data_IF_261795112515
#
_entry.id   IF_261795112515
#
_cell.length_a   1.000
_cell.length_b   1.000
_cell.length_c   1.000
_cell.angle_alpha   90.00
_cell.angle_beta   90.00
_cell.angle_gamma   90.00
#
_symmetry.space_group_name_H-M   'P 1'
#
loop_
_entity.id
_entity.type
_entity.pdbx_description
1 polymer ?
#
# COMPACT_ATOMS: atom_id res chain seq x y z
N UNK A 1 -57.10 -24.92 41.96
CA UNK A 1 -55.91 -25.09 42.62
C UNK A 1 -54.80 -25.48 41.80
N UNK A 2 -53.82 -24.33 41.37
CA UNK A 2 -52.51 -24.12 42.27
C UNK A 2 -51.93 -25.54 42.23
N UNK A 3 -50.11 -25.29 41.27
CA UNK A 3 -49.43 -24.43 41.08
C UNK A 3 -48.21 -24.80 40.33
N UNK A 4 -48.16 -23.49 39.34
CA UNK A 4 -46.44 -23.16 39.30
C UNK A 4 -45.30 -24.36 38.89
N UNK A 5 -44.99 -24.35 37.70
CA UNK A 5 -44.16 -24.85 36.75
C UNK A 5 -43.15 -23.45 36.72
N UNK A 6 -41.67 -23.40 37.15
CA UNK A 6 -40.95 -22.42 37.06
C UNK A 6 -40.31 -22.44 35.50
N UNK A 7 -40.69 -21.99 34.21
CA UNK A 7 -39.94 -21.43 33.21
C UNK A 7 -38.80 -20.75 33.67
N UNK A 8 -37.85 -21.12 33.79
CA UNK A 8 -36.65 -20.26 34.07
C UNK A 8 -36.23 -20.04 32.25
N UNK A 9 -36.05 -19.17 31.72
CA UNK A 9 -35.54 -18.56 30.63
C UNK A 9 -34.08 -18.99 31.02
N UNK A 10 -32.94 -19.66 30.16
CA UNK A 10 -31.63 -19.63 30.27
C UNK A 10 -31.44 -18.64 29.35
N UNK A 11 -31.07 -17.55 29.92
CA UNK A 11 -30.35 -16.21 29.31
C UNK A 11 -29.17 -16.38 29.40
N UNK A 12 -29.08 -17.36 28.25
CA UNK A 12 -27.81 -17.36 27.79
C UNK A 12 -27.55 -16.29 26.96
N UNK A 13 -27.44 -15.02 26.81
CA UNK A 13 -26.57 -14.21 26.03
C UNK A 13 -25.56 -14.35 25.37
N UNK A 14 -26.17 -14.74 24.95
CA UNK A 14 -24.14 -14.71 23.76
C UNK A 14 -24.05 -13.72 23.73
N UNK A 15 -22.81 -13.06 24.07
CA UNK A 15 -22.38 -11.74 24.07
C UNK A 15 -21.98 -11.77 22.75
N UNK A 16 -22.60 -11.20 21.77
CA UNK A 16 -22.36 -10.92 20.67
C UNK A 16 -21.08 -9.95 20.55
N UNK A 17 -20.22 -10.18 19.89
CA UNK A 17 -19.00 -9.78 19.75
C UNK A 17 -19.36 -8.30 19.58
N UNK A 18 -18.65 -7.66 19.68
CA UNK A 18 -18.64 -6.20 19.49
C UNK A 18 -18.62 -6.19 17.80
N UNK A 19 -19.41 -5.69 17.03
CA UNK A 19 -19.53 -5.27 15.57
C UNK A 19 -18.48 -4.37 15.44
N UNK A 20 -17.04 -4.89 15.38
CA UNK A 20 -16.07 -3.72 14.74
C UNK A 20 -15.99 -2.98 13.90
N UNK A 21 -16.48 -2.24 13.62
CA UNK A 21 -16.98 -1.44 12.78
C UNK A 21 -15.82 -0.38 12.62
N UNK A 22 -15.19 -0.06 11.16
CA UNK A 22 -14.75 0.73 10.27
C UNK A 22 -15.67 2.69 10.15
N UNK A 23 -16.69 2.88 10.53
CA UNK A 23 -17.50 3.81 10.83
C UNK A 23 -16.91 4.59 12.05
N UNK A 24 -16.74 5.96 11.84
CA UNK A 24 -16.25 6.60 12.91
C UNK A 24 -15.16 6.85 13.47
N UNK A 25 -14.14 6.10 12.40
CA UNK A 25 -12.86 5.95 12.76
C UNK A 25 -11.95 7.08 11.96
N UNK A 26 -10.96 8.03 12.80
CA UNK A 26 -9.97 9.02 11.90
C UNK A 26 -9.01 8.16 10.85
N UNK A 27 -9.08 6.84 10.91
CA UNK A 27 -8.02 6.10 10.36
C UNK A 27 -8.80 5.00 9.16
N UNK A 28 -8.43 5.39 8.31
CA UNK A 28 -9.38 4.70 7.10
C UNK A 28 -7.92 3.58 6.45
N UNK A 29 -8.85 2.75 5.80
CA UNK A 29 -8.04 1.67 4.97
C UNK A 29 -9.29 1.12 3.39
N UNK A 30 -8.66 1.66 2.48
CA UNK A 30 -9.45 1.12 1.23
C UNK A 30 -8.00 0.10 0.66
N UNK A 31 -8.78 -1.60 0.77
CA UNK A 31 -7.53 -2.46 0.15
C UNK A 31 -9.09 -3.58 -0.53
N UNK A 32 -8.85 -4.45 -0.96
CA UNK A 32 -9.71 -5.25 -2.14
C UNK A 32 -10.17 -5.71 -1.15
N UNK A 33 -9.67 -6.05 0.22
CA UNK A 33 -10.12 -7.17 1.18
C UNK A 33 -10.95 -6.36 2.25
N UNK A 34 -12.18 -7.28 2.55
CA UNK A 34 -12.33 -6.67 3.56
C UNK A 34 -12.39 -7.14 5.43
N UNK A 35 -12.61 -6.22 6.38
CA UNK A 35 -12.42 -6.79 7.46
C UNK A 35 -11.13 -6.48 7.71
N UNK A 36 -10.19 -6.17 7.40
CA UNK A 36 -9.18 -5.45 8.07
C UNK A 36 -9.09 -3.82 8.75
N UNK A 37 -8.70 -3.66 9.94
CA UNK A 37 -8.97 -2.76 10.62
C UNK A 37 -7.77 -2.16 10.88
N UNK A 38 -7.25 -0.69 10.30
CA UNK A 38 -5.72 0.07 10.41
C UNK A 38 -6.07 0.54 12.17
N UNK A 39 -4.97 0.33 12.50
CA UNK A 39 -4.71 0.53 14.19
C UNK A 39 -3.81 1.74 14.55
N UNK A 40 -2.70 1.91 12.98
CA UNK A 40 -1.79 2.96 13.16
C UNK A 40 -1.15 2.29 12.11
N UNK A 41 0.32 4.03 11.17
CA UNK A 41 0.97 3.79 10.46
C UNK A 41 2.45 4.53 10.80
N UNK A 42 3.41 4.17 10.13
CA UNK A 42 4.38 4.31 10.10
C UNK A 42 5.27 4.55 8.69
N UNK A 43 5.33 5.44 8.06
CA UNK A 43 6.28 5.88 6.87
C UNK A 43 7.18 6.85 7.00
N UNK A 44 7.88 6.60 5.91
CA UNK A 44 9.22 7.24 5.32
C UNK A 44 9.09 8.05 4.07
N UNK A 45 9.41 9.07 3.47
CA UNK A 45 8.82 9.89 2.39
C UNK A 45 10.35 10.58 2.50
N UNK A 46 10.90 11.11 1.26
CA UNK A 46 11.84 12.15 0.95
C UNK A 46 11.85 12.46 -0.52
N UNK A 47 12.43 13.12 -1.00
CA UNK A 47 12.48 14.01 -2.29
C UNK A 47 13.70 12.98 -3.04
N UNK A 48 13.20 12.61 -4.25
CA UNK A 48 13.53 11.64 -5.07
C UNK A 48 14.17 10.04 -4.65
N UNK A 49 12.85 9.73 -3.41
CA UNK A 49 13.27 8.47 -3.16
C UNK A 49 11.94 7.87 -2.87
N UNK A 50 11.88 6.40 -3.28
CA UNK A 50 10.98 5.62 -2.95
C UNK A 50 10.37 5.95 -1.64
N UNK A 51 8.91 6.24 -1.30
CA UNK A 51 8.22 6.14 0.03
C UNK A 51 8.20 4.70 0.79
N UNK A 52 7.86 4.83 1.49
CA UNK A 52 7.22 3.53 2.50
C UNK A 52 6.15 3.47 3.45
N UNK A 53 5.29 2.73 3.61
CA UNK A 53 4.98 3.13 4.77
C UNK A 53 4.13 1.58 5.43
N UNK A 54 4.20 1.57 6.38
CA UNK A 54 4.33 0.09 7.27
C UNK A 54 2.86 0.29 8.07
N UNK A 55 2.38 -0.35 8.20
CA UNK A 55 0.56 -0.44 8.66
C UNK A 55 0.81 -1.36 9.60
N UNK A 56 -0.21 -1.29 10.72
CA UNK A 56 -0.14 -2.06 11.73
C UNK A 56 -1.28 -2.32 11.80
N UNK A 57 -2.04 -3.19 11.22
CA UNK A 57 -3.73 -3.82 11.07
C UNK A 57 -4.02 -5.04 12.00
N UNK A 58 -5.37 -5.51 11.86
CA UNK A 58 -6.40 -6.25 13.01
C UNK A 58 -7.38 -6.84 12.32
N UNK A 59 -7.51 -8.08 12.16
CA UNK A 59 -8.44 -8.56 11.58
C UNK A 59 -9.69 -9.44 12.82
N UNK A 60 -10.60 -9.46 12.91
CA UNK A 60 -11.38 -10.54 14.45
C UNK A 60 -10.54 -11.78 13.55
N UNK A 61 -10.48 -12.57 14.90
CA UNK A 61 -10.25 -14.22 14.86
C UNK A 61 -11.18 -14.70 13.57
N UNK A 62 -12.45 -14.41 13.26
CA UNK A 62 -13.56 -15.13 12.91
C UNK A 62 -13.16 -15.17 11.07
N UNK A 63 -12.47 -13.30 10.97
CA UNK A 63 -12.11 -13.17 9.29
C UNK A 63 -11.38 -13.79 8.90
N UNK A 64 -11.36 -14.53 8.08
CA UNK A 64 -10.52 -15.25 7.22
C UNK A 64 -9.66 -14.15 5.83
N UNK A 65 -8.44 -13.76 5.87
CA UNK A 65 -7.83 -12.62 4.89
C UNK A 65 -7.29 -13.76 4.08
N UNK A 66 -7.41 -13.48 3.00
CA UNK A 66 -6.49 -13.76 1.16
C UNK A 66 -5.62 -12.97 1.25
N UNK A 67 -3.99 -13.49 1.57
CA UNK A 67 -3.02 -13.04 1.62
C UNK A 67 -2.65 -12.97 -0.30
N UNK A 68 -2.91 -13.85 -1.05
CA UNK A 68 -3.15 -13.18 -2.34
C UNK A 68 -3.56 -12.23 -3.21
N UNK A 69 -4.99 -11.82 -2.38
CA UNK A 69 -5.91 -10.76 -2.58
C UNK A 69 -5.29 -9.70 -2.64
N UNK A 70 -4.23 -9.47 -1.87
CA UNK A 70 -3.79 -8.02 -1.07
C UNK A 70 -2.46 -8.05 -1.83
N UNK A 71 -1.48 -8.69 -1.66
CA UNK A 71 -0.08 -8.87 -2.20
C UNK A 71 0.53 -8.02 -3.81
N UNK A 72 0.26 -7.11 -4.05
CA UNK A 72 0.95 -6.47 -5.57
C UNK A 72 -0.95 -5.90 -5.34
N UNK A 73 -1.44 -5.30 -4.89
CA UNK A 73 -2.83 -5.08 -5.28
C UNK A 73 -2.51 -3.25 -4.50
N UNK A 74 -3.34 -2.65 -5.00
CA UNK A 74 -3.59 -1.04 -5.16
C UNK A 74 -4.51 -1.04 -3.60
N UNK A 75 -3.66 -0.04 -2.99
CA UNK A 75 -4.10 0.18 -1.26
C UNK A 75 -3.71 1.58 -1.12
N UNK A 76 -5.42 1.86 -0.76
CA UNK A 76 -5.20 2.85 0.19
C UNK A 76 -5.45 3.24 1.10
N UNK A 77 -4.62 4.41 2.02
CA UNK A 77 -5.33 4.36 3.79
C UNK A 77 -5.04 5.62 3.75
N UNK A 78 -4.81 6.12 5.11
CA UNK A 78 -5.40 7.48 5.33
C UNK A 78 -5.58 8.12 6.95
N UNK A 79 -5.83 9.45 6.86
CA UNK A 79 -6.17 10.52 8.05
C UNK A 79 -7.73 10.99 7.88
N UNK A 80 -8.37 11.04 8.32
CA UNK A 80 -9.77 12.18 8.60
C UNK A 80 -9.12 13.87 9.35
N UNK A 81 -8.37 14.72 8.56
CA UNK A 81 -7.85 15.35 9.38
C UNK A 81 -8.82 16.67 9.85
N UNK A 82 -9.74 16.63 9.41
CA UNK A 82 -11.27 17.69 9.67
C UNK A 82 -12.58 17.05 10.39
N UNK A 83 -12.83 17.83 10.87
CA UNK A 83 -14.92 17.29 11.31
C UNK A 83 -15.20 17.53 9.66
N UNK A 84 -14.78 18.53 8.76
CA UNK A 84 -15.39 18.86 8.41
C UNK A 84 -15.04 17.29 6.91
N UNK A 85 -13.97 16.48 6.71
CA UNK A 85 -13.95 15.33 6.05
C UNK A 85 -12.82 15.24 5.14
N UNK A 86 -12.07 16.53 5.81
CA UNK A 86 -10.76 16.79 5.14
C UNK A 86 -9.94 15.41 4.67
N UNK A 87 -9.41 14.30 3.79
CA UNK A 87 -8.66 13.27 4.35
C UNK A 87 -7.18 13.87 3.82
N UNK A 88 -6.44 13.12 4.04
CA UNK A 88 -4.87 12.96 3.68
C UNK A 88 -4.62 11.83 3.27
N UNK A 89 -5.59 11.31 2.07
CA UNK A 89 -4.93 9.68 1.40
C UNK A 89 -3.89 9.72 0.93
N UNK A 90 -2.81 8.67 1.30
CA UNK A 90 -1.44 7.57 0.58
C UNK A 90 -2.32 6.67 -0.38
N UNK A 91 -1.72 6.42 -1.45
CA UNK A 91 -1.80 4.98 -2.22
C UNK A 91 -0.66 4.76 -2.74
N UNK A 92 -0.43 3.46 -2.65
CA UNK A 92 0.44 2.78 -3.30
C UNK A 92 0.18 1.35 -3.54
N UNK A 93 0.92 0.05 -3.44
CA UNK A 93 0.72 -1.07 -3.75
C UNK A 93 0.89 -1.73 -2.69
N UNK A 94 0.52 -2.72 -2.13
CA UNK A 94 1.16 -3.81 -0.58
C UNK A 94 2.10 -4.74 -1.40
N UNK A 95 3.27 -4.19 -1.12
CA UNK A 95 4.24 -5.00 -1.25
C UNK A 95 5.09 -6.41 -0.40
N UNK A 96 4.67 -6.13 1.22
CA UNK A 96 4.43 -7.29 1.64
C UNK A 96 3.61 -7.16 2.79
N UNK A 97 2.93 -8.51 2.87
CA UNK A 97 2.14 -9.01 4.00
C UNK A 97 2.61 -9.69 5.14
N UNK A 98 2.43 -9.48 6.44
CA UNK A 98 2.63 -10.41 7.23
C UNK A 98 1.52 -10.70 8.81
N UNK A 99 1.54 -11.28 8.60
CA UNK A 99 0.65 -11.87 10.09
C UNK A 99 1.81 -12.20 11.34
N UNK A 100 1.65 -11.95 12.60
CA UNK A 100 2.60 -12.15 13.49
C UNK A 100 2.32 -12.14 14.60
N UNK A 101 1.10 -11.97 15.17
CA UNK A 101 0.83 -12.00 16.69
C UNK A 101 -1.16 -12.65 16.31
N UNK A 102 -1.70 -13.19 17.27
CA UNK A 102 -2.71 -13.85 17.56
C UNK A 102 -3.48 -13.55 19.01
N UNK A 103 -4.52 -12.94 19.03
CA UNK A 103 -4.73 -12.68 20.79
C UNK A 103 -6.33 -13.04 20.78
N UNK A 104 -6.84 -13.07 21.82
CA UNK A 104 -8.13 -13.71 22.45
C UNK A 104 -9.27 -13.61 20.98
N UNK A 105 -9.13 -12.06 20.53
CA UNK A 105 -10.52 -11.50 19.90
C UNK A 105 -9.85 -11.43 18.21
N UNK A 106 -8.40 -10.97 18.20
CA UNK A 106 -8.10 -10.24 17.33
C UNK A 106 -6.06 -10.96 16.09
N UNK A 107 -6.37 -11.48 15.30
CA UNK A 107 -5.28 -11.31 14.85
C UNK A 107 -4.52 -10.23 14.09
N UNK A 108 -3.50 -10.02 14.41
CA UNK A 108 -2.64 -8.82 13.82
C UNK A 108 -1.76 -8.91 12.58
N UNK A 109 -1.44 -8.13 11.86
CA UNK A 109 -0.81 -8.11 10.57
C UNK A 109 -0.31 -7.22 10.53
N UNK A 110 1.14 -7.03 9.72
CA UNK A 110 1.87 -5.87 8.85
C UNK A 110 1.90 -5.85 7.86
N UNK A 111 1.66 -4.63 6.92
CA UNK A 111 1.31 -4.50 5.33
C UNK A 111 2.47 -3.30 5.04
N UNK A 112 2.97 -3.70 4.27
CA UNK A 112 4.11 -2.79 3.94
C UNK A 112 3.73 -2.36 2.20
N UNK A 113 3.35 -0.73 2.27
CA UNK A 113 2.73 -0.31 0.95
C UNK A 113 4.13 0.86 0.19
N UNK A 114 4.36 0.77 -0.73
CA UNK A 114 4.87 1.28 -1.48
C UNK A 114 4.74 2.13 -3.12
N UNK A 115 4.79 2.97 -3.43
CA UNK A 115 4.76 3.44 -4.27
C UNK A 115 4.95 2.56 -6.02
N UNK A 116 3.76 2.83 -7.02
CA UNK A 116 4.08 1.30 -7.85
C UNK A 116 5.47 1.37 -8.48
N UNK A 117 6.03 2.65 -8.16
CA UNK A 117 7.33 2.77 -8.94
C UNK A 117 8.28 1.46 -8.52
N UNK A 118 8.17 1.06 -7.29
CA UNK A 118 8.83 0.25 -6.66
C UNK A 118 9.09 -1.22 -7.43
N UNK A 119 8.20 -1.29 -8.25
CA UNK A 119 8.04 -2.85 -9.36
C UNK A 119 9.13 -2.59 -9.91
N UNK A 120 9.80 -1.22 -10.60
CA UNK A 120 10.86 -1.01 -11.33
C UNK A 120 12.47 -2.11 -10.42
N UNK A 121 12.47 -1.95 -9.51
CA UNK A 121 13.50 -2.16 -8.38
C UNK A 121 13.41 -3.75 -8.92
N UNK A 122 12.23 -4.89 -8.77
CA UNK A 122 11.95 -6.25 -8.90
C UNK A 122 13.31 -6.86 -10.12
N UNK A 123 13.31 -6.15 -11.17
CA UNK A 123 13.93 -6.66 -12.49
C UNK A 123 15.05 -5.69 -12.49
N UNK A 124 15.78 -6.57 -12.68
CA UNK A 124 17.23 -6.28 -13.41
C UNK A 124 17.44 -6.73 -14.91
N UNK A 125 18.01 -5.05 -15.86
CA UNK A 125 18.08 -6.19 -17.16
C UNK A 125 19.61 -4.80 -17.35
N UNK A 126 19.86 -5.52 -18.95
CA UNK A 126 20.95 -5.04 -20.31
C UNK A 126 19.89 -4.38 -20.82
N UNK A 127 19.95 -3.21 -21.82
CA UNK A 127 19.83 -2.21 -22.78
C UNK A 127 20.71 -1.83 -22.88
N UNK A 128 20.66 -1.10 -24.76
CA UNK A 128 21.58 -0.21 -25.49
C UNK A 128 20.45 0.67 -26.12
N UNK A 129 20.29 1.75 -25.71
CA UNK A 129 19.37 3.04 -26.37
C UNK A 129 20.71 4.20 -26.97
N UNK A 130 20.50 3.92 -28.35
CA UNK A 130 21.29 5.00 -29.18
C UNK A 130 20.50 6.14 -29.98
N UNK A 131 21.14 7.02 -29.99
CA UNK A 131 20.98 8.46 -30.73
C UNK A 131 18.89 8.83 -30.11
N UNK A 132 19.61 8.74 -28.72
CA UNK A 132 17.87 8.91 -28.40
C UNK A 132 18.15 10.31 -26.92
N UNK A 133 17.40 11.15 -26.36
CA UNK A 133 17.46 11.85 -25.48
C UNK A 133 16.94 10.80 -24.13
N UNK A 134 17.70 11.73 -23.03
CA UNK A 134 17.48 11.23 -21.40
C UNK A 134 15.33 10.47 -21.67
N UNK A 135 14.57 12.06 -22.03
CA UNK A 135 13.54 11.54 -21.26
C UNK A 135 12.78 10.56 -22.30
N UNK A 136 13.31 10.41 -24.01
CA UNK A 136 12.25 9.39 -24.06
C UNK A 136 13.12 8.40 -23.58
N UNK A 137 14.44 8.09 -23.37
CA UNK A 137 14.92 6.63 -22.82
C UNK A 137 14.17 6.55 -21.20
N UNK A 138 13.38 7.71 -20.16
CA UNK A 138 12.78 7.54 -19.13
C UNK A 138 11.06 6.89 -19.67
N UNK A 139 10.63 7.70 -20.54
CA UNK A 139 9.17 7.32 -21.33
C UNK A 139 9.08 5.63 -21.85
N UNK A 140 10.64 5.12 -22.06
CA UNK A 140 10.31 3.60 -22.39
C UNK A 140 10.02 2.74 -20.73
N UNK A 141 11.17 3.71 -20.38
CA UNK A 141 11.47 2.81 -18.90
C UNK A 141 10.46 2.54 -17.95
N UNK A 142 9.60 3.87 -17.95
CA UNK A 142 8.62 4.02 -17.02
C UNK A 142 6.93 3.66 -17.75
N UNK A 143 7.31 3.02 -18.72
CA UNK A 143 6.44 2.57 -19.53
C UNK A 143 5.07 1.43 -18.24
N UNK A 144 3.94 2.25 -18.67
CA UNK A 144 2.85 1.34 -17.68
C UNK A 144 2.68 1.93 -16.57
N UNK A 145 3.49 2.79 -16.19
CA UNK A 145 3.17 3.71 -15.10
C UNK A 145 2.54 5.32 -15.10
N UNK A 146 1.69 5.48 -14.69
CA UNK A 146 0.97 7.04 -14.85
C UNK A 146 2.03 7.98 -13.97
N UNK A 147 2.59 8.43 -15.28
CA UNK A 147 3.79 9.40 -14.65
C UNK A 147 3.13 11.06 -15.46
N UNK A 148 3.53 11.92 -14.89
CA UNK A 148 3.53 12.86 -15.29
C UNK A 148 4.95 14.17 -15.66
N UNK A 149 5.24 14.27 -17.22
CA UNK A 149 6.49 14.84 -17.53
C UNK A 149 6.32 16.47 -17.12
N UNK A 150 6.62 16.69 -15.93
CA UNK A 150 6.77 18.43 -16.02
C UNK A 150 8.44 18.93 -15.81
N UNK A 151 8.83 19.17 -17.24
CA UNK A 151 10.18 19.20 -17.59
C UNK A 151 10.74 20.29 -17.58
N UNK A 152 11.71 20.97 -17.31
CA UNK A 152 11.72 22.29 -17.57
C UNK A 152 13.37 22.52 -18.66
N UNK A 153 13.78 22.75 -19.69
CA UNK A 153 15.18 22.68 -20.23
C UNK A 153 15.14 21.66 -21.62
N UNK A 154 16.11 21.77 -21.93
CA UNK A 154 16.37 20.95 -23.21
C UNK A 154 17.71 19.79 -23.24
N UNK A 155 16.96 18.60 -23.66
CA UNK A 155 17.38 17.54 -23.27
C UNK A 155 17.44 17.08 -24.89
N UNK A 156 19.53 17.11 -25.03
CA UNK A 156 19.86 16.42 -26.28
C UNK A 156 20.19 15.36 -26.23
N UNK A 157 19.73 14.78 -27.53
CA UNK A 157 20.12 13.19 -27.82
C UNK A 157 21.47 12.73 -27.37
N UNK A 158 21.42 11.42 -26.86
CA UNK A 158 22.74 10.80 -26.35
C UNK A 158 22.85 9.69 -27.45
N UNK A 159 24.54 10.22 -27.62
CA UNK A 159 25.18 8.89 -29.14
C UNK A 159 24.95 7.29 -28.59
N UNK A 160 25.13 7.26 -27.23
CA UNK A 160 25.29 6.02 -26.54
C UNK A 160 24.44 5.72 -24.97
N UNK A 161 24.01 5.23 -24.67
CA UNK A 161 23.60 5.01 -23.04
C UNK A 161 23.02 3.59 -22.94
N UNK A 162 23.60 2.88 -22.14
CA UNK A 162 23.32 1.30 -21.43
C UNK A 162 22.81 1.68 -20.39
N UNK A 163 21.46 0.98 -19.95
CA UNK A 163 21.36 0.04 -18.39
C UNK A 163 21.88 -1.19 -18.48
N UNK A 164 23.34 -1.27 -17.08
CA UNK A 164 23.83 -2.54 -17.83
C UNK A 164 23.68 -3.08 -16.14
N UNK A 165 22.93 -4.39 -16.05
CA UNK A 165 22.72 -5.32 -14.85
C UNK A 165 22.90 -4.77 -13.11
N UNK A 166 21.94 -3.29 -13.90
CA UNK A 166 21.34 -2.66 -12.86
C UNK A 166 19.99 -2.46 -12.97
N UNK A 167 18.91 -2.55 -11.94
CA UNK A 167 17.33 -2.52 -11.65
C UNK A 167 16.69 -1.36 -13.06
N UNK A 168 15.78 -1.05 -13.56
CA UNK A 168 14.79 -0.41 -14.15
C UNK A 168 14.81 1.01 -13.24
N UNK A 169 14.77 0.90 -12.12
CA UNK A 169 14.63 1.92 -11.26
C UNK A 169 16.15 3.12 -11.00
N UNK A 170 17.39 1.50 -10.47
CA UNK A 170 18.46 2.48 -10.30
C UNK A 170 18.68 2.84 -12.04
N UNK A 171 18.33 2.53 -12.70
CA UNK A 171 18.96 3.24 -13.95
C UNK A 171 17.93 4.35 -14.37
N UNK A 172 16.78 4.79 -14.09
CA UNK A 172 16.22 5.61 -13.97
C UNK A 172 15.95 6.69 -12.93
N UNK A 173 16.40 6.17 -11.52
CA UNK A 173 17.05 7.35 -10.87
C UNK A 173 18.43 7.77 -11.02
N UNK A 174 19.54 7.15 -11.98
CA UNK A 174 20.51 7.53 -11.87
C UNK A 174 20.69 8.46 -13.49
N UNK A 175 19.85 8.48 -14.33
CA UNK A 175 19.66 9.21 -15.11
C UNK A 175 18.57 10.54 -15.24
N UNK A 176 17.90 10.41 -13.85
CA UNK A 176 17.23 11.89 -13.85
C UNK A 176 18.62 12.43 -12.94
N UNK A 177 19.39 11.99 -11.88
CA UNK A 177 20.28 12.79 -11.22
C UNK A 177 21.15 13.30 -12.21
N UNK A 178 21.79 12.70 -13.15
CA UNK A 178 22.79 13.40 -14.32
C UNK A 178 22.39 14.37 -14.43
N UNK A 179 20.68 14.76 -15.03
CA UNK A 179 20.01 15.62 -15.90
C UNK A 179 19.46 16.55 -15.04
N UNK A 180 19.26 16.66 -13.54
CA UNK A 180 18.82 17.48 -12.46
C UNK A 180 17.09 17.62 -12.57
#
# INVERSE_FOLDING_TARGET
>A
MSAWDPILPSFTRRLMAPDYSTEHRYLYLDTPVEGLLLTGFTGHEAISELFYFDLDLRATNRTNIEFDKLLGQKTGFGLEVSDLGDKRPFHGIATRFTQFARDKEFTHYRMRVEPQFWLLTQRVRSRIFQHISVIDILKKVLDGLDVAFEIQGTFHSRDFCVQYRESDFDFASRLMEEEG
#
